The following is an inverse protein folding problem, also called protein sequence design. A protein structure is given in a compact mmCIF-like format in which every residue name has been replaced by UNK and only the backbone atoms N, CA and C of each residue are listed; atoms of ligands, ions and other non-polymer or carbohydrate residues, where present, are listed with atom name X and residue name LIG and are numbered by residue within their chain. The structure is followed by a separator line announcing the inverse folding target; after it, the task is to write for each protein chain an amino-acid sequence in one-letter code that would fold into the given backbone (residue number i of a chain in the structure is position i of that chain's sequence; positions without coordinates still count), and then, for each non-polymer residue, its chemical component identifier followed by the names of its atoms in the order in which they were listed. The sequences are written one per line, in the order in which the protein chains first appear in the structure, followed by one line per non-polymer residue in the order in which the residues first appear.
data_IF_387022631816
#
_entry.id   IF_387022631816
#
_cell.length_a   1.000
_cell.length_b   1.000
_cell.length_c   1.000
_cell.angle_alpha   90.00
_cell.angle_beta   90.00
_cell.angle_gamma   90.00
#
_symmetry.space_group_name_H-M   'P 1'
#
loop_
_entity.id
_entity.type
_entity.pdbx_description
1 polymer ?
#
# COMPACT_ATOMS: atom_id res chain seq x y z
N UNK A 1 -19.90 -61.88 -15.07
CA UNK A 1 -20.11 -60.95 -14.18
C UNK A 1 -18.37 -60.38 -13.95
N UNK A 2 -18.26 -59.61 -14.77
CA UNK A 2 -17.27 -58.10 -13.83
C UNK A 2 -17.30 -57.40 -13.20
N UNK A 3 -17.41 -57.20 -11.64
CA UNK A 3 -18.05 -56.46 -10.89
C UNK A 3 -17.42 -55.11 -11.10
N UNK A 4 -18.00 -53.93 -11.15
CA UNK A 4 -17.72 -52.76 -10.91
C UNK A 4 -17.78 -52.00 -9.48
N UNK A 5 -16.34 -51.88 -9.53
CA UNK A 5 -16.09 -51.24 -7.39
C UNK A 5 -16.16 -50.03 -7.98
N UNK A 6 -17.36 -48.96 -7.74
CA UNK A 6 -17.43 -48.30 -7.21
C UNK A 6 -16.19 -47.28 -6.29
N UNK A 7 -15.30 -46.50 -6.61
CA UNK A 7 -14.52 -46.36 -6.00
C UNK A 7 -15.05 -45.13 -5.65
N UNK A 8 -15.35 -45.01 -3.74
CA UNK A 8 -15.74 -44.04 -3.15
C UNK A 8 -14.87 -43.09 -2.75
N UNK A 9 -14.18 -41.88 -3.60
CA UNK A 9 -13.15 -40.66 -3.04
C UNK A 9 -13.31 -40.75 -2.00
N UNK A 10 -12.05 -40.42 -1.12
CA UNK A 10 -12.10 -40.42 0.48
C UNK A 10 -12.67 -38.47 0.18
N UNK A 11 -13.60 -38.31 1.21
CA UNK A 11 -14.28 -37.05 1.73
C UNK A 11 -13.18 -35.61 2.03
N UNK A 12 -11.54 -35.85 2.56
CA UNK A 12 -11.21 -35.25 2.36
C UNK A 12 -10.63 -34.24 1.53
N UNK A 13 -10.04 -35.07 0.17
CA UNK A 13 -10.22 -34.78 -1.45
C UNK A 13 -11.53 -34.21 -1.76
N UNK A 14 -12.56 -34.30 -1.78
CA UNK A 14 -13.68 -34.16 -1.68
C UNK A 14 -14.35 -32.01 -1.73
N UNK A 15 -13.33 -31.70 -0.35
CA UNK A 15 -12.79 -30.07 0.00
C UNK A 15 -12.32 -29.43 -0.30
N UNK A 16 -10.77 -30.04 -0.87
CA UNK A 16 -10.02 -29.51 -1.43
C UNK A 16 -10.47 -29.56 -3.43
N UNK A 17 -10.90 -30.37 -3.74
CA UNK A 17 -11.60 -30.22 -4.90
C UNK A 17 -12.96 -29.16 -4.68
N UNK A 18 -13.29 -29.14 -3.89
CA UNK A 18 -14.89 -27.89 -3.77
C UNK A 18 -13.94 -26.41 -3.81
N UNK A 19 -13.12 -26.49 -2.80
CA UNK A 19 -12.53 -25.36 -2.74
C UNK A 19 -11.94 -24.90 -3.86
N UNK A 20 -10.56 -25.44 -4.94
CA UNK A 20 -10.28 -25.60 -6.09
C UNK A 20 -11.48 -24.96 -6.85
N UNK A 21 -12.68 -25.00 -7.32
CA UNK A 21 -13.84 -25.24 -7.94
C UNK A 21 -14.41 -23.82 -7.97
N UNK A 22 -14.14 -22.99 -7.09
CA UNK A 22 -14.81 -22.10 -6.29
C UNK A 22 -13.86 -20.19 -6.75
N UNK A 23 -12.61 -20.76 -6.66
CA UNK A 23 -11.87 -19.85 -6.63
C UNK A 23 -11.75 -18.67 -8.31
N UNK A 24 -12.01 -19.18 -9.74
CA UNK A 24 -12.28 -18.74 -10.79
C UNK A 24 -13.71 -17.86 -10.24
N UNK A 25 -14.56 -18.44 -9.50
CA UNK A 25 -16.05 -17.78 -9.02
C UNK A 25 -15.81 -16.33 -8.35
N UNK A 26 -14.92 -16.89 -6.97
CA UNK A 26 -14.77 -15.68 -6.06
C UNK A 26 -13.94 -14.37 -6.85
N UNK A 27 -13.05 -14.79 -7.91
CA UNK A 27 -12.25 -13.98 -8.49
C UNK A 27 -13.30 -12.94 -9.05
N UNK A 28 -14.19 -13.65 -10.02
CA UNK A 28 -14.81 -12.56 -11.13
C UNK A 28 -16.16 -11.98 -9.85
N UNK A 29 -16.52 -12.59 -9.27
CA UNK A 29 -17.25 -12.05 -8.32
C UNK A 29 -16.46 -10.73 -7.89
N UNK A 30 -15.56 -10.66 -7.14
CA UNK A 30 -14.54 -9.67 -6.59
C UNK A 30 -14.47 -8.71 -7.55
N UNK A 31 -14.29 -9.01 -8.87
CA UNK A 31 -13.66 -7.67 -9.53
C UNK A 31 -15.63 -7.21 -9.99
N UNK A 32 -16.24 -8.22 -9.90
CA UNK A 32 -17.88 -7.55 -10.27
C UNK A 32 -17.94 -6.32 -9.82
N UNK A 33 -17.80 -6.70 -8.44
CA UNK A 33 -18.38 -5.83 -7.20
C UNK A 33 -17.30 -4.49 -7.06
N UNK A 34 -16.14 -4.76 -7.27
CA UNK A 34 -15.42 -3.35 -7.61
C UNK A 34 -16.27 -2.36 -8.56
N UNK A 35 -16.15 -2.93 -9.85
CA UNK A 35 -16.60 -2.48 -10.62
C UNK A 35 -18.21 -1.79 -10.92
N UNK A 36 -18.90 -2.14 -9.64
CA UNK A 36 -20.10 -1.93 -9.11
C UNK A 36 -21.01 -0.80 -8.25
N UNK A 37 -19.32 -1.08 -7.41
CA UNK A 37 -18.96 -0.16 -6.55
C UNK A 37 -19.35 1.61 -6.96
N UNK A 38 -19.99 2.15 -6.34
CA UNK A 38 -20.33 3.74 -6.61
C UNK A 38 -19.58 4.49 -5.05
N UNK A 39 -18.81 5.02 -5.54
CA UNK A 39 -17.80 5.71 -4.56
C UNK A 39 -18.99 6.83 -4.27
N UNK A 40 -19.25 7.47 -2.81
CA UNK A 40 -19.58 8.50 -2.63
C UNK A 40 -18.98 9.48 -3.12
N UNK A 41 -19.88 10.83 -2.58
CA UNK A 41 -19.17 12.18 -2.74
C UNK A 41 -17.95 12.56 -1.80
N UNK A 42 -16.56 12.86 -2.98
CA UNK A 42 -15.26 12.76 -2.71
C UNK A 42 -15.17 14.43 -2.36
N UNK A 43 -14.49 14.49 -0.88
CA UNK A 43 -13.70 15.69 -0.27
C UNK A 43 -12.18 15.96 -1.12
N UNK A 44 -11.29 15.09 -1.31
CA UNK A 44 -10.58 15.06 -2.43
C UNK A 44 -10.11 16.32 -2.99
N UNK A 45 -11.09 16.20 -4.44
CA UNK A 45 -10.85 17.63 -5.08
C UNK A 45 -11.66 18.93 -4.55
N UNK A 46 -11.83 19.33 -2.78
CA UNK A 46 -11.97 20.64 -1.92
C UNK A 46 -10.59 20.50 -1.26
N UNK A 47 -9.62 19.40 -1.06
CA UNK A 47 -8.51 19.65 -0.26
C UNK A 47 -7.40 20.47 -1.15
N UNK A 48 -6.93 21.40 -0.50
CA UNK A 48 -5.55 21.97 -1.88
C UNK A 48 -4.83 21.12 -1.94
N UNK A 49 -3.96 21.35 -3.17
CA UNK A 49 -3.12 20.61 -3.56
C UNK A 49 -1.74 19.97 -2.75
N UNK A 50 -1.06 21.01 -1.90
CA UNK A 50 -0.30 20.09 -0.88
C UNK A 50 -1.11 19.26 0.66
N UNK A 51 -2.46 18.96 -0.06
CA UNK A 51 -3.04 18.02 1.22
C UNK A 51 -3.43 16.81 0.02
N UNK A 52 -3.28 16.69 -1.03
CA UNK A 52 -4.11 15.68 -2.11
C UNK A 52 -3.01 14.38 -1.99
N UNK A 53 -3.35 13.78 -1.57
CA UNK A 53 -2.64 12.27 -2.11
C UNK A 53 -3.11 11.29 -2.95
N UNK A 54 -3.08 10.10 -3.62
CA UNK A 54 -3.31 9.29 -3.77
C UNK A 54 -2.01 8.05 -4.07
N UNK A 55 -3.49 6.58 -4.00
CA UNK A 55 -2.87 5.32 -3.60
C UNK A 55 -3.22 4.65 -4.65
N UNK A 56 -2.32 3.54 -5.12
CA UNK A 56 -3.07 2.91 -6.33
C UNK A 56 -2.99 1.12 -5.37
N UNK A 57 -4.50 0.85 -5.05
CA UNK A 57 -4.19 -0.83 -5.20
C UNK A 57 -4.34 -1.63 -6.28
N UNK A 58 -3.02 -2.21 -6.43
CA UNK A 58 -3.19 -2.98 -7.70
C UNK A 58 -3.30 -4.62 -7.81
N UNK A 59 -4.16 -5.07 -7.89
CA UNK A 59 -4.87 -6.17 -7.83
C UNK A 59 -4.74 -6.80 -8.99
N UNK A 60 -4.08 -8.41 -8.61
CA UNK A 60 -4.17 -9.47 -10.16
C UNK A 60 -4.03 -10.45 -9.47
N UNK A 61 -4.72 -11.66 -10.92
CA UNK A 61 -5.00 -12.92 -9.80
C UNK A 61 -3.37 -13.84 -10.39
N UNK A 62 -3.16 -14.70 -9.21
CA UNK A 62 -2.46 -15.11 -9.58
C UNK A 62 -2.49 -16.38 -9.69
N UNK A 63 -1.46 -17.43 -10.14
CA UNK A 63 -1.51 -19.02 -10.94
C UNK A 63 -3.19 -19.25 -10.15
N UNK A 64 -3.42 -19.28 -9.04
CA UNK A 64 -4.51 -20.11 -8.24
C UNK A 64 -5.96 -19.67 -8.57
N UNK A 65 -5.57 -18.57 -9.12
CA UNK A 65 -6.90 -17.76 -9.57
C UNK A 65 -6.94 -16.72 -8.56
N UNK A 66 -6.52 -16.50 -7.58
CA UNK A 66 -6.42 -16.22 -6.32
C UNK A 66 -5.84 -14.42 -6.48
N UNK A 67 -6.94 -13.24 -5.74
CA UNK A 67 -6.53 -11.90 -6.16
C UNK A 67 -5.40 -11.76 -5.47
N UNK A 68 -4.23 -11.18 -5.70
CA UNK A 68 -3.28 -10.23 -4.76
C UNK A 68 -2.99 -8.87 -5.09
N UNK A 69 -2.69 -8.36 -4.09
CA UNK A 69 -2.49 -6.76 -4.17
C UNK A 69 -0.84 -6.55 -4.01
N UNK A 70 -0.66 -5.31 -4.80
CA UNK A 70 0.73 -5.38 -4.86
C UNK A 70 1.19 -3.93 -3.96
N UNK A 71 1.92 -4.18 -2.92
CA UNK A 71 2.38 -3.18 -2.13
C UNK A 71 4.23 -2.80 -1.88
N UNK A 72 4.71 -2.25 -1.27
CA UNK A 72 6.08 -1.45 -1.47
C UNK A 72 6.39 -1.54 -0.30
N UNK A 73 7.62 -1.61 0.14
CA UNK A 73 8.99 -1.33 1.26
C UNK A 73 8.83 0.02 1.30
N UNK A 74 9.39 0.77 1.57
CA UNK A 74 9.52 2.66 1.52
C UNK A 74 11.37 2.60 1.86
N UNK A 75 12.16 2.88 0.96
CA UNK A 75 13.44 2.76 1.32
C UNK A 75 14.01 3.67 3.15
N UNK A 76 14.77 2.89 2.97
CA UNK A 76 15.52 3.13 4.69
C UNK A 76 15.97 5.07 4.76
N UNK A 77 16.07 5.85 3.64
CA UNK A 77 17.13 6.79 3.48
C UNK A 77 15.90 7.93 3.37
N UNK A 78 14.47 7.41 3.80
CA UNK A 78 13.25 8.74 3.72
C UNK A 78 12.65 9.21 4.99
N UNK A 79 12.94 10.69 4.93
CA UNK A 79 12.71 11.18 6.26
C UNK A 79 11.58 10.98 6.87
N UNK A 80 10.58 10.03 5.87
CA UNK A 80 8.95 9.80 6.35
C UNK A 80 9.11 8.28 6.60
N UNK A 81 8.66 7.54 7.50
CA UNK A 81 7.76 6.34 7.18
C UNK A 81 9.05 4.99 6.68
N UNK A 82 10.14 5.51 6.77
CA UNK A 82 11.44 4.46 6.28
C UNK A 82 11.04 2.98 6.85
N UNK A 83 11.71 2.26 5.81
CA UNK A 83 11.20 0.59 6.13
C UNK A 83 9.58 0.24 5.98
N UNK A 84 8.93 0.96 5.99
CA UNK A 84 7.36 0.55 5.98
C UNK A 84 6.57 0.49 5.06
N UNK A 85 5.63 -0.69 5.15
CA UNK A 85 4.74 -0.75 4.22
C UNK A 85 3.68 -0.33 3.81
N UNK A 86 3.84 0.37 2.20
CA UNK A 86 2.29 0.98 1.65
C UNK A 86 2.29 0.48 0.75
N UNK A 87 0.96 0.90 0.26
CA UNK A 87 0.41 1.06 -1.28
C UNK A 87 1.40 1.94 -2.36
N UNK A 88 1.58 1.50 -3.53
CA UNK A 88 2.01 2.38 -4.33
C UNK A 88 1.52 3.79 -4.44
N UNK A 89 2.21 4.65 -4.24
CA UNK A 89 1.65 6.32 -4.51
C UNK A 89 1.98 7.71 -3.55
N UNK A 90 1.28 8.65 -4.00
CA UNK A 90 2.00 9.76 -3.67
C UNK A 90 1.33 11.02 -3.70
N UNK A 91 1.68 12.42 -3.58
CA UNK A 91 1.06 13.45 -3.69
C UNK A 91 0.84 14.10 -4.83
N UNK A 92 -0.16 14.93 -4.97
CA UNK A 92 -0.63 15.23 -6.58
C UNK A 92 0.33 16.37 -7.19
N UNK A 93 1.14 16.52 -8.10
CA UNK A 93 1.85 17.31 -7.97
C UNK A 93 1.02 19.00 -8.74
N UNK A 94 -0.22 18.30 -9.81
CA UNK A 94 -1.28 19.68 -10.29
C UNK A 94 -2.57 19.33 -9.71
N UNK A 95 -3.46 20.45 -10.07
CA UNK A 95 -4.55 20.31 -9.19
C UNK A 95 -5.58 19.42 -10.71
N UNK A 96 -5.03 19.25 -11.45
CA UNK A 96 -5.67 19.14 -13.09
C UNK A 96 -5.71 17.53 -13.01
N UNK A 97 -4.80 16.71 -12.46
CA UNK A 97 -4.62 15.35 -12.34
C UNK A 97 -5.76 15.03 -11.19
N UNK A 98 -5.97 13.67 -11.49
CA UNK A 98 -7.20 12.99 -11.37
C UNK A 98 -6.63 12.00 -10.25
N UNK A 99 -7.54 11.90 -9.14
CA UNK A 99 -6.56 10.72 -8.09
C UNK A 99 -6.38 9.25 -8.88
N UNK A 100 -6.83 8.86 -9.27
CA UNK A 100 -6.06 7.68 -10.14
C UNK A 100 -4.92 8.11 -11.16
N UNK A 101 -4.99 9.08 -11.75
CA UNK A 101 -3.71 9.65 -12.50
C UNK A 101 -2.38 10.03 -11.83
N UNK A 102 -2.78 10.25 -10.75
CA UNK A 102 -1.76 10.70 -9.49
C UNK A 102 -1.29 9.14 -9.06
N UNK A 103 -1.90 8.23 -8.66
CA UNK A 103 -2.04 6.97 -8.45
C UNK A 103 -0.96 6.47 -9.32
N UNK A 104 -1.11 6.25 -10.69
CA UNK A 104 -1.02 5.87 -12.00
C UNK A 104 0.89 5.78 -11.83
N UNK A 105 0.97 7.34 -11.81
CA UNK A 105 2.31 8.47 -11.98
C UNK A 105 3.04 7.61 -11.06
N UNK A 106 2.70 7.66 -9.80
CA UNK A 106 3.32 7.26 -8.41
C UNK A 106 3.88 6.13 -8.52
N UNK A 107 2.95 5.20 -8.73
CA UNK A 107 3.20 4.01 -9.85
C UNK A 107 4.19 3.38 -10.60
N UNK A 108 4.37 4.34 -11.42
CA UNK A 108 5.02 4.24 -12.53
C UNK A 108 6.63 4.42 -11.90
N UNK A 109 6.84 5.62 -10.92
CA UNK A 109 8.19 5.93 -10.77
C UNK A 109 8.74 5.08 -9.61
N UNK A 110 7.72 4.32 -8.61
CA UNK A 110 8.11 3.50 -7.75
C UNK A 110 8.37 2.01 -7.84
N UNK A 111 7.41 1.52 -8.76
CA UNK A 111 7.70 0.57 -9.04
C UNK A 111 7.81 0.18 -10.59
N UNK A 112 7.76 0.99 -11.38
CA UNK A 112 7.88 0.92 -13.06
C UNK A 112 6.36 0.27 -13.78
N UNK A 113 5.15 0.49 -13.48
CA UNK A 113 4.08 0.13 -13.66
C UNK A 113 3.70 0.99 -15.01
N UNK A 114 3.95 1.15 -16.34
CA UNK A 114 4.05 1.51 -17.23
C UNK A 114 2.43 2.61 -17.32
N UNK A 115 2.59 3.97 -17.78
CA UNK A 115 1.31 4.70 -17.28
C UNK A 115 0.21 3.95 -19.34
N UNK A 116 0.42 3.84 -19.87
CA UNK A 116 -0.06 2.87 -21.05
C UNK A 116 0.49 1.80 -21.56
N UNK A 117 -1.22 1.23 -21.77
CA UNK A 117 -1.01 -0.26 -21.91
C UNK A 117 -0.32 -0.73 -23.01
N UNK A 118 -0.10 0.19 -23.99
CA UNK A 118 0.74 -0.15 -25.36
C UNK A 118 2.55 -0.42 -24.69
N UNK A 119 2.60 0.15 -23.45
CA UNK A 119 4.10 -0.04 -23.12
C UNK A 119 4.21 -1.19 -21.92
N UNK A 120 3.08 -1.81 -21.36
CA UNK A 120 2.81 -3.01 -20.94
C UNK A 120 3.37 -4.22 -21.93
N UNK A 121 3.81 -5.48 -21.22
CA UNK A 121 3.80 -6.43 -21.88
C UNK A 121 2.95 -6.68 -22.81
N UNK A 122 2.83 -7.71 -23.65
CA UNK A 122 2.43 -7.71 -25.00
C UNK A 122 0.89 -8.48 -24.50
N UNK A 123 -0.48 -8.23 -24.54
CA UNK A 123 -1.56 -8.87 -23.56
C UNK A 123 -1.83 -7.88 -22.01
N UNK A 124 -0.82 -7.30 -21.69
CA UNK A 124 -1.54 -7.19 -20.04
C UNK A 124 -2.13 -5.79 -20.51
N UNK A 125 -2.94 -5.85 -19.40
CA UNK A 125 -3.78 -4.23 -19.38
C UNK A 125 -4.13 -3.90 -18.12
N UNK A 126 -4.35 -2.60 -17.86
CA UNK A 126 -4.44 -2.19 -16.24
C UNK A 126 -5.67 -1.22 -16.25
N UNK A 127 -7.14 -1.84 -15.87
CA UNK A 127 -8.05 -1.69 -15.98
C UNK A 127 -8.53 -0.56 -14.94
N UNK A 128 -8.59 0.44 -14.91
CA UNK A 128 -9.28 1.25 -13.31
C UNK A 128 -10.84 0.51 -13.10
N UNK A 129 -10.65 0.12 -11.66
CA UNK A 129 -12.11 -0.50 -11.32
C UNK A 129 -13.03 0.27 -10.52
N UNK A 130 -12.44 1.05 -9.38
CA UNK A 130 -13.06 2.02 -8.47
C UNK A 130 -12.12 3.01 -7.77
N UNK A 131 -12.56 3.86 -7.11
CA UNK A 131 -12.12 4.56 -6.20
C UNK A 131 -13.20 4.39 -4.82
N UNK A 132 -12.23 4.41 -3.84
CA UNK A 132 -13.06 4.38 -2.76
C UNK A 132 -12.83 5.93 -1.42
N UNK A 133 -13.92 6.21 -0.88
CA UNK A 133 -13.74 6.89 0.04
C UNK A 133 -12.35 7.18 0.63
N UNK A 134 -12.09 8.79 0.76
CA UNK A 134 -10.65 9.02 0.45
C UNK A 134 -10.68 8.99 2.55
N UNK A 135 -9.65 8.62 2.68
CA UNK A 135 -8.65 8.46 4.57
C UNK A 135 -8.07 9.89 4.57
N UNK A 136 -8.58 10.28 5.83
CA UNK A 136 -7.60 11.37 6.45
C UNK A 136 -6.19 10.93 6.73
N UNK A 137 -5.20 10.88 6.59
CA UNK A 137 -3.96 11.05 7.65
C UNK A 137 -3.94 11.84 8.67
N UNK A 138 -2.90 11.62 9.86
CA UNK A 138 -3.09 12.68 10.96
C UNK A 138 -1.95 13.77 10.39
N UNK A 139 -1.39 13.33 9.46
CA UNK A 139 -0.67 14.53 9.25
C UNK A 139 -1.72 15.77 7.87
N UNK A 140 -2.95 15.67 8.23
CA UNK A 140 -3.98 15.93 7.42
C UNK A 140 -3.87 15.96 6.14
N UNK A 141 -3.29 15.17 5.54
CA UNK A 141 -3.15 14.68 4.12
C UNK A 141 -4.22 13.69 4.03
N UNK A 142 -5.29 14.09 2.70
CA UNK A 142 -6.29 13.20 2.51
C UNK A 142 -5.55 12.48 1.02
N UNK A 143 -6.08 11.40 1.46
CA UNK A 143 -5.15 10.14 0.37
C UNK A 143 -6.73 9.33 -0.18
N UNK A 144 -6.77 9.40 -1.64
CA UNK A 144 -7.86 8.87 -1.96
C UNK A 144 -7.55 7.04 -2.98
N UNK A 145 -7.65 6.33 -1.91
CA UNK A 145 -7.55 5.34 -2.47
C UNK A 145 -8.32 4.78 -3.89
N UNK A 146 -7.17 4.01 -5.41
CA UNK A 146 -7.78 4.15 -6.39
C UNK A 146 -7.79 2.35 -6.60
N UNK A 147 -8.33 1.62 -6.93
CA UNK A 147 -8.73 0.20 -7.30
C UNK A 147 -8.08 -0.14 -8.66
N UNK A 148 -7.37 -0.70 -9.37
CA UNK A 148 -7.23 -1.45 -10.41
C UNK A 148 -7.14 -2.52 -10.69
N UNK A 149 -7.39 -3.45 -11.69
CA UNK A 149 -7.09 -4.58 -11.90
C UNK A 149 -6.06 -5.05 -13.40
N UNK A 150 -4.57 -5.49 -12.98
CA UNK A 150 -4.05 -6.04 -13.81
C UNK A 150 -4.20 -7.09 -14.74
N UNK A 151 -4.82 -7.26 -15.72
CA UNK A 151 -5.51 -8.30 -16.54
C UNK A 151 -4.02 -9.45 -16.65
N UNK A 152 -3.71 -10.47 -16.40
CA UNK A 152 -3.26 -11.41 -17.04
C UNK A 152 -3.11 -12.00 -18.32
N UNK A 153 -2.66 -12.14 -19.58
CA UNK A 153 -3.26 -12.59 -21.10
C UNK A 153 -3.49 -13.93 -20.40
N UNK A 154 -3.99 -14.87 -21.62
CA UNK A 154 -3.71 -16.10 -21.64
C UNK A 154 -2.32 -16.18 -22.55
N UNK A 155 -1.91 -17.47 -22.17
CA UNK A 155 -0.16 -18.47 -22.34
C UNK A 155 -0.95 -18.36 -24.01
N UNK A 156 0.64 -17.74 -25.11
CA UNK A 156 0.91 -17.19 -25.91
C UNK A 156 1.79 -17.68 -26.26
N UNK A 157 2.19 -17.69 -28.20
CA UNK A 157 3.73 -18.16 -28.31
C UNK A 157 4.90 -17.17 -27.84
N UNK A 158 4.66 -16.07 -27.41
CA UNK A 158 5.55 -14.96 -26.93
C UNK A 158 5.68 -15.12 -25.21
N UNK A 159 4.68 -15.58 -24.59
CA UNK A 159 4.87 -15.93 -22.77
C UNK A 159 4.06 -17.15 -23.26
N UNK A 160 4.31 -18.48 -22.87
CA UNK A 160 3.94 -19.34 -22.50
C UNK A 160 3.35 -19.69 -21.18
N UNK A 161 3.93 -18.81 -20.04
CA UNK A 161 3.49 -18.73 -18.44
C UNK A 161 3.00 -17.85 -17.97
N UNK A 162 2.32 -17.08 -18.52
CA UNK A 162 2.22 -15.26 -18.29
C UNK A 162 2.01 -15.07 -17.01
N UNK A 163 2.87 -14.59 -15.69
CA UNK A 163 2.26 -14.21 -14.22
C UNK A 163 3.10 -12.81 -14.41
N UNK A 164 1.72 -12.47 -14.09
CA UNK A 164 1.98 -10.75 -13.64
C UNK A 164 2.50 -10.29 -12.80
N UNK A 165 3.09 -11.36 -11.54
CA UNK A 165 4.15 -10.79 -10.64
C UNK A 165 5.50 -10.77 -11.02
N UNK A 166 5.80 -11.75 -11.92
CA UNK A 166 6.91 -11.78 -12.31
C UNK A 166 7.64 -10.61 -13.72
N UNK A 167 6.35 -10.72 -14.81
CA UNK A 167 6.39 -10.03 -16.14
C UNK A 167 6.55 -8.72 -15.79
N UNK A 168 5.83 -8.30 -14.42
CA UNK A 168 5.80 -6.63 -14.25
C UNK A 168 6.20 -6.04 -13.47
N UNK A 169 6.38 -7.35 -12.57
CA UNK A 169 7.62 -6.64 -10.93
C UNK A 169 8.94 -7.14 -10.90
N UNK A 170 10.25 -6.61 -11.29
CA UNK A 170 10.14 -5.39 -11.40
C UNK A 170 11.09 -4.48 -12.39
N UNK A 171 10.87 -2.98 -12.14
CA UNK A 171 11.85 -2.27 -12.70
C UNK A 171 11.85 -1.35 -11.47
N UNK A 172 11.99 -1.16 -10.43
CA UNK A 172 12.04 -0.44 -8.94
C UNK A 172 13.12 0.81 -8.84
N UNK A 173 12.66 2.15 -8.65
CA UNK A 173 13.62 2.91 -7.96
C UNK A 173 13.84 2.70 -6.70
N UNK A 174 15.25 2.36 -6.40
CA UNK A 174 15.96 2.14 -5.52
C UNK A 174 15.90 2.89 -4.14
N UNK A 175 15.80 4.31 -4.85
CA UNK A 175 16.00 5.87 -4.00
C UNK A 175 14.85 6.05 -3.29
N UNK A 176 13.44 5.73 -3.71
CA UNK A 176 12.34 5.42 -2.92
C UNK A 176 11.26 4.05 -2.64
N UNK A 177 11.89 2.95 -3.49
CA UNK A 177 11.30 1.73 -2.60
C UNK A 177 12.24 0.37 -2.51
N UNK A 178 12.55 0.29 -1.28
CA UNK A 178 13.09 -0.88 -1.02
C UNK A 178 13.21 -1.91 -1.43
N UNK A 179 11.91 -2.57 -1.39
CA UNK A 179 11.51 -4.10 -1.92
C UNK A 179 9.94 -3.48 -2.86
N UNK A 180 9.53 -4.69 -3.32
CA UNK A 180 8.03 -4.55 -3.45
C UNK A 180 7.56 -6.09 -3.18
N UNK A 181 6.73 -6.15 -2.81
CA UNK A 181 5.70 -7.28 -2.40
C UNK A 181 4.16 -7.91 -2.76
N UNK A 182 3.89 -8.59 -2.55
CA UNK A 182 2.81 -9.08 -2.89
C UNK A 182 1.81 -9.79 -1.87
N UNK A 183 0.37 -9.67 -1.52
CA UNK A 183 -0.24 -10.01 -0.62
C UNK A 183 -1.53 -10.67 -0.58
N UNK A 184 -2.33 -12.11 0.16
CA UNK A 184 -3.49 -12.47 -0.86
C UNK A 184 -4.68 -11.66 -0.26
N UNK A 185 -5.45 -11.10 -0.73
CA UNK A 185 -6.04 -9.74 -0.91
C UNK A 185 -7.27 -10.39 0.14
N UNK A 186 -7.63 -11.55 -0.08
CA UNK A 186 -8.67 -12.16 0.76
C UNK A 186 -8.44 -12.21 2.08
N UNK A 187 -7.06 -12.38 2.53
CA UNK A 187 -6.82 -12.37 3.78
C UNK A 187 -6.56 -10.85 4.74
N UNK A 188 -6.38 -9.88 4.14
CA UNK A 188 -7.23 -8.86 4.81
C UNK A 188 -8.59 -8.84 5.03
N UNK A 189 -9.63 -9.78 4.79
CA UNK A 189 -11.06 -10.13 5.90
C UNK A 189 -10.85 -10.86 7.03
N UNK A 190 -9.50 -11.57 6.97
CA UNK A 190 -9.52 -13.15 7.88
C UNK A 190 -8.22 -12.53 8.99
N UNK A 191 -8.59 -13.37 10.22
CA UNK A 191 -7.79 -13.46 11.50
C UNK A 191 -6.77 -14.05 11.65
N UNK A 192 -6.40 -14.88 10.40
CA UNK A 192 -5.41 -16.00 10.25
C UNK A 192 -5.13 -15.95 8.72
N UNK A 193 -4.02 -16.56 9.01
CA UNK A 193 -3.25 -16.68 7.19
C UNK A 193 -4.29 -17.69 6.96
N UNK A 194 -4.82 -17.88 5.67
CA UNK A 194 -5.36 -19.19 5.07
C UNK A 194 -4.35 -19.91 4.51
N UNK A 195 -3.28 -19.54 3.68
CA UNK A 195 -2.46 -20.60 2.97
C UNK A 195 -1.89 -21.46 4.19
N UNK A 196 -2.43 -23.00 4.36
CA UNK A 196 -1.85 -24.13 5.24
C UNK A 196 -0.53 -23.99 5.11
N UNK A 197 0.59 -23.77 3.89
CA UNK A 197 1.58 -23.83 3.50
C UNK A 197 2.35 -23.32 4.51
N UNK A 198 1.92 -21.98 4.51
CA UNK A 198 2.82 -20.82 5.04
C UNK A 198 2.41 -20.96 6.37
N UNK A 199 0.98 -21.10 7.26
CA UNK A 199 1.22 -21.72 8.07
C UNK A 199 2.40 -22.42 8.84
N UNK A 200 2.23 -23.83 8.33
CA UNK A 200 3.47 -24.44 8.60
C UNK A 200 4.51 -23.90 8.87
N UNK A 201 5.07 -23.47 7.45
CA UNK A 201 6.78 -23.31 7.51
C UNK A 201 7.13 -21.52 7.20
N UNK A 202 6.27 -20.58 7.51
CA UNK A 202 6.59 -19.43 7.78
C UNK A 202 6.17 -18.78 9.13
N UNK A 203 6.56 -18.87 9.98
CA UNK A 203 6.35 -18.41 11.87
C UNK A 203 5.82 -17.56 11.86
N UNK A 204 4.81 -16.98 12.75
CA UNK A 204 4.31 -15.46 13.03
C UNK A 204 2.73 -15.86 12.91
N UNK A 205 1.87 -14.80 13.33
CA UNK A 205 0.64 -14.75 12.74
C UNK A 205 0.28 -14.03 12.05
N UNK A 206 -0.81 -13.90 11.30
CA UNK A 206 -1.10 -12.96 10.05
C UNK A 206 -1.67 -11.48 10.93
N UNK A 207 -2.92 -11.99 11.99
CA UNK A 207 -3.26 -10.09 12.67
C UNK A 207 -3.24 -10.03 13.56
N UNK A 208 -2.89 -8.96 14.15
CA UNK A 208 -3.22 -8.19 15.42
C UNK A 208 -4.09 -7.18 15.38
N UNK A 209 -4.98 -7.19 15.98
CA UNK A 209 -5.90 -5.87 16.24
C UNK A 209 -5.75 -5.10 17.36
N UNK A 210 -5.86 -3.13 17.37
CA UNK A 210 -6.00 -3.11 18.45
C UNK A 210 -7.38 -1.26 18.46
N UNK A 211 -7.67 -1.56 19.62
CA UNK A 211 -8.50 -0.19 19.64
C UNK A 211 -7.71 1.03 19.73
N UNK A 212 -7.58 2.18 19.17
CA UNK A 212 -7.19 3.31 19.92
C UNK A 212 -8.31 4.09 19.35
N UNK A 213 -8.02 5.27 21.12
CA UNK A 213 -8.53 6.51 21.16
C UNK A 213 -7.89 7.51 20.24
N UNK A 214 -8.96 7.66 18.73
CA UNK A 214 -8.28 8.90 18.10
C UNK A 214 -9.47 9.67 18.05
N UNK A 215 -9.15 10.98 18.56
CA UNK A 215 -10.07 12.16 19.40
C UNK A 215 -11.66 11.66 19.59
N UNK A 216 -11.42 10.48 20.51
CA UNK A 216 -13.09 10.20 21.37
C UNK A 216 -13.74 9.16 19.82
N UNK A 217 -13.34 8.86 19.42
CA UNK A 217 -13.95 7.86 18.24
C UNK A 217 -13.12 6.95 18.43
N UNK A 218 -13.75 5.80 18.39
CA UNK A 218 -12.85 4.28 18.40
C UNK A 218 -12.19 4.23 17.29
N UNK A 219 -11.05 4.26 16.99
CA UNK A 219 -10.45 3.76 15.57
C UNK A 219 -9.90 2.30 16.10
N UNK A 220 -9.97 1.46 14.63
CA UNK A 220 -9.43 0.26 15.05
C UNK A 220 -7.69 0.23 13.98
N UNK A 221 -6.91 -0.09 14.98
CA UNK A 221 -5.14 -0.21 14.09
C UNK A 221 -5.14 -1.51 13.63
N UNK A 222 -5.16 -1.56 13.04
CA UNK A 222 -5.41 -3.23 12.04
C UNK A 222 -3.84 -3.67 11.73
N UNK A 223 -3.04 -4.40 11.94
CA UNK A 223 -1.26 -4.86 11.92
C UNK A 223 -1.59 -6.05 11.10
N UNK A 224 -1.48 -6.16 9.99
CA UNK A 224 -1.55 -7.54 8.98
C UNK A 224 0.58 -7.51 9.01
N UNK A 225 0.94 -9.35 9.09
CA UNK A 225 1.88 -10.06 8.98
C UNK A 225 1.84 -10.42 7.88
N UNK A 226 2.48 -9.80 6.60
CA UNK A 226 2.51 -10.69 5.77
C UNK A 226 3.68 -11.78 5.11
N UNK A 227 3.52 -12.79 4.77
CA UNK A 227 4.67 -13.77 4.53
C UNK A 227 5.14 -13.23 3.33
N UNK A 228 6.21 -13.26 3.38
CA UNK A 228 7.61 -13.54 2.11
C UNK A 228 8.40 -14.25 2.38
N UNK A 229 8.19 -14.81 0.75
CA UNK A 229 9.12 -15.37 -0.11
C UNK A 229 9.58 -15.27 -1.13
N UNK A 230 10.93 -16.01 -1.48
CA UNK A 230 11.52 -15.08 -3.32
C UNK A 230 10.57 -15.07 -4.20
N UNK A 231 9.58 -16.00 -4.35
CA UNK A 231 8.15 -15.32 -5.31
C UNK A 231 7.23 -14.54 -4.95
N UNK A 232 7.54 -14.07 -3.77
CA UNK A 232 6.85 -13.16 -3.57
C UNK A 232 7.01 -11.55 -3.29
N UNK A 233 8.04 -10.96 -2.78
CA UNK A 233 8.98 -10.37 -3.03
C UNK A 233 10.36 -10.18 -3.56
N UNK A 234 10.46 -9.06 -4.43
CA UNK A 234 11.49 -8.25 -5.41
C UNK A 234 11.94 -7.33 -4.47
N UNK A 235 13.39 -7.23 -4.52
CA UNK A 235 14.28 -6.34 -3.94
C UNK A 235 14.72 -5.48 -5.24
N UNK A 236 15.19 -3.69 -4.53
CA UNK A 236 15.45 -3.47 -5.62
C UNK A 236 17.39 -3.73 -5.72
N UNK A 237 17.71 -3.32 -6.65
CA UNK A 237 19.50 -3.87 -7.07
C UNK A 237 19.92 -2.35 -6.33
N UNK A 238 20.91 -3.07 -5.51
CA UNK A 238 21.81 -2.16 -4.88
C UNK A 238 23.33 -1.88 -5.66
N UNK A 239 23.52 -2.06 -7.09
CA UNK A 239 23.79 -2.00 -8.03
C UNK A 239 23.51 -0.34 -9.09
N UNK A 240 24.77 0.57 -8.95
CA UNK A 240 24.58 1.11 -9.68
C UNK A 240 25.05 0.79 -11.04
N UNK A 241 24.17 0.94 -12.01
CA UNK A 241 23.96 0.09 -13.38
C UNK A 241 25.28 1.16 -14.20
N UNK A 242 26.61 1.42 -14.01
CA UNK A 242 27.27 1.70 -14.93
C UNK A 242 27.21 2.79 -15.42
N UNK A 243 27.26 3.52 -16.06
CA UNK A 243 26.79 4.17 -16.90
C UNK A 243 27.79 4.15 -18.73
N UNK A 244 27.05 3.51 -19.33
CA UNK A 244 28.53 2.75 -20.22
C UNK A 244 29.12 4.49 -20.70
N UNK A 245 30.04 4.18 -20.39
CA UNK A 245 31.65 5.43 -20.73
C UNK A 245 31.12 5.82 -22.90
N UNK A 246 30.72 7.01 -23.00
CA UNK A 246 31.09 7.38 -24.38
C UNK A 246 32.06 8.50 -23.55
N UNK A 247 32.94 8.32 -24.13
CA UNK A 247 34.20 8.69 -24.31
C UNK A 247 34.24 11.10 -24.11
N UNK A 248 35.00 11.18 -23.38
CA UNK A 248 35.96 12.31 -23.51
C UNK A 248 37.23 12.51 -22.65
N UNK A 249 38.06 12.88 -23.32
CA UNK A 249 39.44 13.13 -23.29
C UNK A 249 40.13 13.82 -22.05
N UNK A 250 41.42 14.23 -21.91
CA UNK A 250 41.78 14.83 -20.60
C UNK A 250 42.02 15.99 -20.57
N UNK A 251 41.83 16.83 -20.02
CA UNK A 251 42.96 18.14 -19.81
C UNK A 251 43.20 18.71 -18.34
N UNK A 252 44.01 19.30 -18.18
CA UNK A 252 45.47 19.39 -17.23
C UNK A 252 45.22 19.90 -15.83
N UNK A 253 46.01 19.33 -15.00
CA UNK A 253 46.60 19.79 -13.52
C UNK A 253 46.98 21.61 -13.36
N UNK A 254 45.60 22.05 -12.78
CA UNK A 254 46.49 23.02 -11.89
C UNK A 254 45.70 23.91 -10.80
N UNK A 255 46.17 23.60 -9.55
CA UNK A 255 47.15 23.92 -8.63
C UNK A 255 46.73 24.68 -7.42
N UNK A 256 46.11 24.22 -6.51
CA UNK A 256 46.36 25.27 -4.97
C UNK A 256 45.61 24.65 -4.28
N UNK A 257 46.73 24.20 -2.85
CA UNK A 257 46.07 23.89 -1.95
C UNK A 257 45.61 24.76 -1.10
N UNK A 258 45.36 25.14 0.18
CA UNK A 258 45.28 25.93 1.39
C UNK A 258 44.42 25.31 2.18
N UNK A 259 44.75 25.27 3.66
CA UNK A 259 44.36 24.40 4.55
C UNK A 259 43.35 25.64 5.54
N UNK A 260 42.10 25.20 6.10
CA UNK A 260 41.55 26.26 7.17
C UNK A 260 40.97 25.43 7.81
N UNK A 261 41.52 25.99 9.56
CA UNK A 261 41.22 25.42 10.81
C UNK A 261 39.80 24.86 11.74
N UNK A 262 40.03 23.66 12.46
CA UNK A 262 39.19 23.13 13.52
C UNK A 262 39.00 24.63 14.13
N UNK A 263 37.63 24.79 14.64
CA UNK A 263 36.90 25.52 15.30
C UNK A 263 36.04 24.82 16.31
N UNK A 264 36.26 24.81 17.80
CA UNK A 264 35.52 24.12 18.46
C UNK A 264 34.10 24.75 18.69
N UNK A 265 33.03 23.39 18.88
CA UNK A 265 31.87 23.51 20.09
C UNK A 265 31.17 25.01 20.02
N UNK A 266 30.05 25.33 19.54
CA UNK A 266 28.50 25.64 19.80
C UNK A 266 27.21 24.68 20.28
N UNK A 267 27.19 24.56 21.26
CA UNK A 267 25.81 24.03 21.85
C UNK A 267 24.43 24.70 21.43
N UNK A 268 23.93 24.06 20.54
CA UNK A 268 22.47 24.47 19.89
C UNK A 268 21.66 24.16 21.10
N UNK A 269 20.62 25.07 21.02
CA UNK A 269 19.35 25.17 22.26
C UNK A 269 18.71 23.79 22.20
N UNK A 270 17.96 23.36 22.88
CA UNK A 270 17.21 22.63 22.46
C UNK A 270 16.43 22.56 21.83
N UNK A 271 15.68 21.24 20.53
CA UNK A 271 14.73 21.21 19.38
C UNK A 271 13.43 21.13 20.41
N UNK A 272 12.67 21.94 19.84
CA UNK A 272 10.82 22.18 20.37
C UNK A 272 10.34 20.75 20.22
N UNK A 273 9.47 20.49 21.06
CA UNK A 273 8.72 19.03 21.22
C UNK A 273 7.88 18.61 19.99
N UNK A 274 8.37 17.29 19.40
CA UNK A 274 7.24 16.20 18.67
C UNK A 274 6.20 15.98 19.26
N UNK A 275 5.84 16.25 17.93
CA UNK A 275 3.71 15.93 18.32
C UNK A 275 3.12 15.26 18.96
N UNK A 276 2.47 15.43 20.06
CA UNK A 276 1.90 15.00 21.38
C UNK A 276 0.91 14.93 21.52
N UNK A 277 0.41 13.68 20.80
CA UNK A 277 -1.27 13.30 20.09
C UNK A 277 -1.19 11.66 20.03
N UNK A 278 -0.24 11.26 20.22
CA UNK A 278 -0.32 10.07 20.71
C UNK A 278 0.20 10.15 21.83
N UNK A 279 0.19 9.42 23.30
CA UNK A 279 1.43 8.38 24.10
C UNK A 279 2.19 8.18 23.09
N UNK A 280 3.02 8.24 22.57
CA UNK A 280 3.46 8.04 21.06
C UNK A 280 4.15 6.37 21.25
N UNK A 281 3.04 6.21 20.32
CA UNK A 281 3.24 4.19 20.32
C UNK A 281 4.72 4.34 20.80
N UNK A 282 4.86 3.49 21.56
CA UNK A 282 6.15 3.39 21.91
C UNK A 282 7.60 3.04 20.49
N UNK A 283 8.42 3.94 20.81
CA UNK A 283 9.27 3.59 18.95
C UNK A 283 9.38 2.35 18.67
N UNK A 284 9.43 1.47 19.69
CA UNK A 284 9.26 0.08 19.39
C UNK A 284 8.21 0.22 18.00
N UNK A 285 7.13 0.49 17.76
CA UNK A 285 5.63 -0.01 17.03
C UNK A 285 5.84 0.44 15.83
N UNK A 286 7.08 1.82 15.95
CA UNK A 286 7.63 2.66 14.36
C UNK A 286 8.91 1.79 13.95
N UNK A 287 9.26 1.27 14.76
CA UNK A 287 10.47 0.96 14.58
C UNK A 287 10.68 -0.66 14.03
N UNK A 288 11.21 -1.13 13.00
CA UNK A 288 11.00 -2.11 12.94
C UNK A 288 12.11 -3.00 13.49
N UNK A 289 11.98 -4.26 14.11
CA UNK A 289 13.44 -4.95 14.45
C UNK A 289 13.97 -5.95 14.29
N UNK A 290 15.36 -5.35 14.03
CA UNK A 290 16.39 -6.49 12.92
C UNK A 290 15.72 -5.46 11.31
N UNK A 291 16.82 -5.83 10.30
CA UNK A 291 16.59 -5.43 8.82
C UNK A 291 14.79 -5.74 8.62
N UNK A 292 14.52 -4.74 8.08
CA UNK A 292 13.15 -4.82 7.38
C UNK A 292 13.27 -5.82 6.40
N UNK A 293 14.26 -5.81 5.57
CA UNK A 293 14.16 -6.50 3.82
C UNK A 293 14.15 -7.99 4.16
N UNK A 294 15.04 -8.65 5.35
CA UNK A 294 15.40 -9.66 5.54
C UNK A 294 14.19 -10.62 7.08
N UNK A 295 13.16 -10.26 6.69
CA UNK A 295 11.99 -10.77 7.93
C UNK A 295 11.27 -11.96 6.93
N UNK A 296 10.86 -12.47 7.94
CA UNK A 296 9.95 -13.95 6.79
C UNK A 296 8.85 -13.17 6.72
N UNK A 297 8.22 -12.22 7.41
CA UNK A 297 6.96 -11.60 7.24
C UNK A 297 7.16 -10.09 7.59
N UNK A 298 6.27 -9.24 6.53
CA UNK A 298 6.28 -7.62 6.20
C UNK A 298 5.44 -7.14 7.23
N UNK A 299 5.26 -6.08 7.79
CA UNK A 299 4.31 -5.46 8.40
C UNK A 299 3.57 -5.16 7.72
N UNK A 300 2.22 -5.00 7.77
CA UNK A 300 1.61 -3.52 6.62
C UNK A 300 0.30 -3.09 8.10
N UNK A 301 -0.02 -2.11 8.26
CA UNK A 301 -0.70 -1.57 9.41
C UNK A 301 -0.87 0.09 9.01
N UNK A 302 -1.44 0.37 9.96
CA UNK A 302 -2.15 1.74 9.99
C UNK A 302 -2.68 2.19 8.96
N UNK A 303 -3.23 3.27 7.90
CA UNK A 303 -4.19 3.53 7.50
C UNK A 303 -4.03 2.85 6.01
N UNK A 304 -2.71 2.30 6.04
CA UNK A 304 -2.70 1.60 4.62
C UNK A 304 -3.55 -0.40 4.83
N UNK A 305 -3.44 -0.24 6.04
CA UNK A 305 -4.17 -1.99 6.35
C UNK A 305 -5.66 -1.02 6.44
N UNK A 306 -5.82 -0.07 6.84
CA UNK A 306 -7.54 0.30 7.04
C UNK A 306 -8.13 0.00 5.30
N UNK A 307 -7.18 0.74 4.32
CA UNK A 307 -7.61 0.91 3.34
C UNK A 307 -7.57 -0.16 2.64
N UNK A 308 -6.79 -1.41 2.76
CA UNK A 308 -6.76 -3.11 2.09
C UNK A 308 -7.94 -3.61 3.07
N UNK A 309 -8.21 -3.20 4.33
CA UNK A 309 -9.65 -4.05 4.71
C UNK A 309 -10.84 -3.38 4.06
N UNK A 310 -10.94 -2.13 3.75
CA UNK A 310 -12.29 -1.81 3.07
C UNK A 310 -12.45 -1.91 1.76
N UNK A 311 -10.62 -2.19 0.81
CA UNK A 311 -11.59 -2.34 -0.55
C UNK A 311 -11.71 -4.11 -0.12
N UNK A 312 -10.77 -5.24 0.41
CA UNK A 312 -11.57 -6.16 0.92
C UNK A 312 -12.65 -6.63 0.90
N UNK A 313 -13.52 -5.57 1.52
CA UNK A 313 -14.87 -5.25 1.94
C UNK A 313 -15.52 -5.24 0.60
N UNK A 314 -15.45 -4.42 0.05
CA UNK A 314 -16.31 -4.05 -1.10
C UNK A 314 -15.77 -5.17 -2.21
N UNK A 315 -14.56 -5.63 -2.40
CA UNK A 315 -14.30 -6.50 -3.12
C UNK A 315 -15.26 -8.00 -2.83
N UNK A 316 -14.98 -8.35 -1.78
CA UNK A 316 -15.69 -9.60 -1.57
C UNK A 316 -17.51 -9.46 -1.28
N UNK A 317 -17.38 -8.54 -0.77
CA UNK A 317 -18.74 -8.45 0.00
C UNK A 317 -19.15 -9.14 1.44
N UNK A 318 -18.48 -8.82 2.25
CA UNK A 318 -17.84 -9.57 3.26
C UNK A 318 -17.11 -8.86 4.36
N UNK A 319 -17.72 -8.90 5.59
CA UNK A 319 -17.43 -8.25 6.41
C UNK A 319 -16.02 -9.45 7.04
N UNK A 320 -14.87 -8.07 7.91
CA UNK A 320 -13.96 -8.95 8.45
C UNK A 320 -14.09 -10.07 9.51
N UNK A 321 -13.53 -10.65 10.28
CA UNK A 321 -13.73 -11.69 11.22
C UNK A 321 -13.48 -11.06 12.60
N UNK A 322 -12.72 -10.61 12.33
CA UNK A 322 -12.52 -9.42 13.67
C UNK A 322 -12.97 -7.88 13.35
N UNK A 323 -13.29 -7.12 14.85
CA UNK A 323 -13.24 -5.73 15.06
C UNK A 323 -12.87 -4.96 14.08
N UNK A 324 -13.61 -4.00 13.55
CA UNK A 324 -13.21 -2.58 12.17
C UNK A 324 -14.32 -1.65 12.36
N UNK A 325 -13.73 -0.32 11.93
CA UNK A 325 -14.95 0.76 11.68
C UNK A 325 -15.77 0.24 10.93
N UNK A 326 -16.80 0.56 10.71
CA UNK A 326 -17.62 0.08 10.34
C UNK A 326 -18.01 0.99 8.50
N UNK A 327 -17.53 2.40 8.71
CA UNK A 327 -18.30 3.15 7.83
C UNK A 327 -16.73 3.00 6.71
N UNK A 328 -16.31 3.64 5.36
CA UNK A 328 -15.71 3.33 4.60
C UNK A 328 -14.53 5.01 4.66
N UNK A 329 -13.19 4.92 4.60
CA UNK A 329 -12.92 6.15 4.54
C UNK A 329 -13.27 7.46 5.66
N UNK A 330 -12.58 8.83 5.84
CA UNK A 330 -12.64 9.82 6.34
C UNK A 330 -13.77 10.88 5.79
N UNK A 331 -14.27 10.79 4.78
CA UNK A 331 -14.86 12.05 3.67
C UNK A 331 -15.74 12.75 5.26
N UNK A 332 -16.81 12.19 6.04
CA UNK A 332 -17.15 13.21 6.91
C UNK A 332 -16.56 13.89 7.77
N UNK A 333 -15.28 13.52 8.15
CA UNK A 333 -14.16 13.95 8.96
C UNK A 333 -13.32 15.36 8.02
N UNK A 334 -13.00 14.73 6.61
CA UNK A 334 -12.23 16.01 5.77
C UNK A 334 -13.52 16.88 5.92
N UNK A 335 -14.72 16.99 5.65
CA UNK A 335 -15.85 17.97 5.43
C UNK A 335 -15.83 18.53 6.62
N UNK A 336 -16.21 18.29 7.74
CA UNK A 336 -15.69 19.28 8.54
C UNK A 336 -14.51 19.98 9.24
N UNK A 337 -13.69 19.51 8.83
CA UNK A 337 -12.17 20.04 8.76
C UNK A 337 -11.98 21.41 8.04
N UNK A 338 -12.82 20.60 6.76
CA UNK A 338 -12.79 21.53 5.32
C UNK A 338 -13.47 23.07 6.27
N UNK A 339 -14.89 23.09 6.48
CA UNK A 339 -15.69 23.59 6.73
C UNK A 339 -15.16 24.74 8.16
N UNK A 340 -13.91 24.30 8.99
CA UNK A 340 -13.49 25.21 9.93
C UNK A 340 -11.92 25.96 9.45
N UNK A 341 -12.00 25.79 8.42
CA UNK A 341 -11.00 25.92 7.45
C UNK A 341 -9.57 25.94 7.60
N UNK A 342 -9.60 24.30 8.67
CA UNK A 342 -8.69 23.19 9.12
C UNK A 342 -7.32 22.76 7.82
N UNK A 343 -7.74 22.52 6.57
CA UNK A 343 -7.32 21.63 5.37
C UNK A 343 -7.10 23.09 5.07
N UNK A 344 -6.53 24.09 5.01
CA UNK A 344 -5.66 25.31 4.62
C UNK A 344 -5.01 25.15 3.67
N UNK A 345 -4.62 25.58 2.59
CA UNK A 345 -3.39 25.31 1.55
C UNK A 345 -2.20 25.85 2.83
N UNK A 346 -2.22 26.69 3.50
CA UNK A 346 -0.53 27.24 4.49
C UNK A 346 -1.28 26.05 5.62
N UNK A 347 -0.11 25.45 6.25
CA UNK A 347 -0.01 24.85 7.45
C UNK A 347 0.18 26.11 8.24
N UNK A 348 -0.26 26.37 9.55
CA UNK A 348 0.51 27.43 9.94
C UNK A 348 1.22 26.35 11.22
N UNK A 349 2.82 27.38 11.13
CA UNK A 349 4.10 26.37 12.28
C UNK A 349 3.48 26.10 13.52
N UNK A 350 3.57 24.78 13.73
CA UNK A 350 2.94 24.14 15.17
C UNK A 350 1.39 23.79 15.64
N UNK A 351 0.81 24.21 14.14
CA UNK A 351 -0.68 23.64 14.53
C UNK A 351 -1.17 21.83 14.22
N UNK A 352 -1.22 21.32 15.50
CA UNK A 352 -1.34 20.01 15.21
C UNK A 352 -2.75 19.40 15.28
N UNK A 353 -3.16 18.50 14.72
CA UNK A 353 -4.62 18.44 14.92
C UNK A 353 -4.74 17.86 16.20
N UNK A 354 -5.25 18.70 16.90
CA UNK A 354 -5.71 18.59 18.24
C UNK A 354 -7.06 18.00 18.65
N UNK A 355 -7.13 17.65 19.98
CA UNK A 355 -8.78 17.29 20.00
C UNK A 355 -9.54 18.06 20.46
N UNK A 356 -8.84 19.09 20.48
CA UNK A 356 -10.00 21.15 20.63
C UNK A 356 -10.68 21.02 19.12
N UNK A 357 -9.62 20.17 18.20
CA UNK A 357 -9.87 21.25 16.87
C UNK A 357 -10.45 20.28 16.26
N UNK A 358 -10.67 18.53 16.96
CA UNK A 358 -11.59 17.82 16.18
C UNK A 358 -13.10 17.84 17.30
N UNK A 359 -12.99 18.64 18.42
CA UNK A 359 -14.26 19.00 18.47
C UNK A 359 -15.18 19.96 18.05
N UNK A 360 -14.20 20.81 17.84
CA UNK A 360 -14.75 22.37 16.86
C UNK A 360 -15.24 21.51 15.52
N UNK A 361 -14.63 20.69 14.99
CA UNK A 361 -15.27 20.04 13.73
C UNK A 361 -16.50 19.61 13.75
N UNK A 362 -16.38 18.48 15.20
CA UNK A 362 -17.44 18.00 15.29
C UNK A 362 -18.87 19.08 15.29
N UNK A 363 -18.63 20.07 16.07
CA UNK A 363 -19.52 20.79 16.13
C UNK A 363 -19.76 21.86 14.81
N UNK A 364 -19.33 21.78 13.54
CA UNK A 364 -19.50 22.00 12.57
C UNK A 364 -20.53 21.65 11.91
N UNK A 365 -22.17 22.12 11.86
CA UNK A 365 -23.17 21.87 11.51
C UNK A 365 -23.01 20.71 9.62
N UNK A 366 -23.38 19.84 9.90
CA UNK A 366 -23.41 19.10 8.12
C UNK A 366 -24.01 19.20 7.10
#
# INVERSE_FOLDING_TARGET
MRSLRCHVMPVKRLREVLEFSKTPRLLRKAIANLRAFTSPPTNYYKCPLTRRAAVLILLFADKKGDLRVVLTIRSAGLKNYAGQAALPGGKADTLQETAFMTARREAFEEIGLAMEDHQLPVGYEVEHLTELPASLAMTELGVRPCIAYLKTPPPSPRNRDPDAARDLLPKLDAKEVAAVFTAPFYNFLRDKDLDPQTQKFVPGEWYKGSWHSWHETAWRMHQFFVPVSPATVFHADSKPRAARDVDERPAESTGASTPSESAKGMTLPGKPSQSSLQPSLPRSFYSIAGDALHQPRYRVFGMTARILVDAARVAYGEEPEYEHNSHFGDEEMMDRLLKIGRLSPKRKDGEILTRDVMLEAAKAKM
#
